data_IF_012979513073
#
_entry.id   IF_012979513073
#
_cell.length_a   1.000
_cell.length_b   1.000
_cell.length_c   1.000
_cell.angle_alpha   90.00
_cell.angle_beta   90.00
_cell.angle_gamma   90.00
#
_symmetry.space_group_name_H-M   'P 1'
#
loop_
_entity.id
_entity.type
_entity.pdbx_description
1 polymer ?
#
# COMPACT_ATOMS: atom_id res chain seq x y z
N UNK A 1 23.48 -17.98 -58.28
CA UNK A 1 23.80 -16.82 -58.37
C UNK A 1 24.46 -16.10 -56.75
N UNK A 2 25.54 -16.61 -56.63
CA UNK A 2 26.70 -15.57 -56.50
C UNK A 2 26.67 -14.79 -54.88
N UNK A 3 27.46 -14.58 -54.25
CA UNK A 3 28.95 -15.18 -54.10
C UNK A 3 29.69 -14.45 -53.19
N UNK A 4 30.26 -15.20 -51.78
CA UNK A 4 31.40 -14.96 -51.24
C UNK A 4 31.78 -13.77 -50.90
N UNK A 5 32.41 -13.74 -49.19
CA UNK A 5 33.82 -12.83 -49.42
C UNK A 5 33.73 -11.33 -48.74
N UNK A 6 34.44 -11.03 -47.97
CA UNK A 6 35.95 -11.50 -47.24
C UNK A 6 36.23 -10.43 -45.99
N UNK A 7 37.12 -11.34 -45.62
CA UNK A 7 37.82 -10.61 -44.18
C UNK A 7 38.70 -9.32 -43.97
N UNK A 8 38.86 -8.25 -42.97
CA UNK A 8 40.04 -7.69 -42.37
C UNK A 8 40.74 -6.88 -42.86
N UNK A 9 41.16 -5.44 -42.23
CA UNK A 9 42.93 -5.38 -42.10
C UNK A 9 42.47 -3.75 -41.62
N UNK A 10 43.08 -3.92 -40.45
CA UNK A 10 43.82 -2.36 -39.74
C UNK A 10 45.68 -2.62 -39.81
N UNK A 11 45.62 -1.44 -40.34
CA UNK A 11 46.75 -0.85 -39.66
C UNK A 11 46.68 0.88 -39.73
N UNK A 12 46.96 2.03 -38.87
CA UNK A 12 48.14 2.01 -38.26
C UNK A 12 49.01 3.70 -38.67
N UNK A 13 49.74 4.23 -37.90
CA UNK A 13 50.07 5.52 -38.08
C UNK A 13 50.07 6.73 -37.80
N UNK A 14 50.59 7.87 -37.08
CA UNK A 14 51.70 8.11 -36.51
C UNK A 14 51.50 9.04 -35.23
N UNK A 15 52.44 8.93 -34.10
CA UNK A 15 53.50 9.09 -33.88
C UNK A 15 53.92 10.44 -33.81
N UNK A 16 54.80 10.91 -32.26
CA UNK A 16 55.97 12.08 -31.65
C UNK A 16 55.31 12.06 -30.59
N UNK A 17 56.28 12.32 -29.02
CA UNK A 17 58.08 11.62 -29.46
C UNK A 17 57.69 11.63 -27.72
N UNK A 18 57.93 10.48 -27.10
CA UNK A 18 59.59 9.94 -26.49
C UNK A 18 60.26 11.07 -25.85
N UNK A 19 60.72 10.70 -24.53
CA UNK A 19 61.91 10.28 -24.18
C UNK A 19 61.72 9.59 -22.77
N UNK A 20 61.52 8.62 -22.16
CA UNK A 20 63.50 7.66 -21.50
C UNK A 20 63.28 8.10 -20.47
N UNK A 21 63.75 7.14 -18.74
CA UNK A 21 64.23 5.63 -19.16
C UNK A 21 64.01 4.68 -18.18
N UNK A 22 64.24 3.85 -18.53
CA UNK A 22 64.03 2.71 -17.59
C UNK A 22 65.89 2.18 -16.72
N UNK A 23 66.47 1.49 -16.41
CA UNK A 23 65.73 -0.18 -16.49
C UNK A 23 65.73 -0.52 -14.55
N UNK A 24 65.19 -1.67 -14.49
CA UNK A 24 65.42 -2.68 -13.29
C UNK A 24 66.32 -3.29 -13.50
N UNK A 25 66.58 -4.58 -12.83
CA UNK A 25 66.46 -5.85 -11.92
C UNK A 25 67.07 -6.07 -10.48
N UNK A 26 66.32 -6.59 -9.41
CA UNK A 26 66.94 -8.01 -9.00
C UNK A 26 66.43 -8.80 -7.86
N UNK A 27 65.61 -9.55 -7.81
CA UNK A 27 65.15 -10.76 -6.87
C UNK A 27 66.37 -11.36 -6.37
N UNK A 28 66.31 -10.64 -5.48
CA UNK A 28 67.63 -11.95 -4.60
C UNK A 28 66.94 -12.64 -3.27
N UNK A 29 67.19 -13.45 -3.19
CA UNK A 29 66.58 -14.76 -2.01
C UNK A 29 67.96 -15.08 -1.79
N UNK A 30 67.74 -15.05 -0.22
CA UNK A 30 68.80 -15.68 0.59
C UNK A 30 68.86 -15.06 2.32
N UNK A 31 68.79 -15.84 3.52
CA UNK A 31 68.86 -17.26 4.03
C UNK A 31 68.45 -17.58 5.33
N UNK A 32 68.11 -18.44 5.85
CA UNK A 32 67.62 -18.94 7.46
C UNK A 32 68.72 -18.36 8.38
N UNK A 33 68.32 -18.07 9.78
CA UNK A 33 68.61 -18.61 11.00
C UNK A 33 68.34 -17.49 11.90
N UNK A 34 67.62 -18.31 12.94
CA UNK A 34 68.09 -18.01 14.53
C UNK A 34 67.42 -17.22 14.96
N UNK A 35 66.71 -17.07 16.34
CA UNK A 35 66.24 -16.49 17.32
C UNK A 35 65.49 -16.83 18.29
N UNK A 36 64.63 -17.91 18.85
CA UNK A 36 63.88 -18.08 19.57
C UNK A 36 64.36 -17.17 21.18
N UNK A 37 63.81 -16.48 22.01
CA UNK A 37 63.78 -15.95 22.85
C UNK A 37 63.13 -14.42 23.17
N UNK A 38 62.01 -14.36 24.46
CA UNK A 38 61.49 -12.99 24.24
C UNK A 38 60.46 -12.94 24.80
N UNK A 39 60.18 -13.90 26.56
CA UNK A 39 58.40 -13.78 26.65
C UNK A 39 58.85 -12.04 27.65
N UNK A 40 57.80 -11.59 26.73
CA UNK A 40 57.45 -10.05 27.30
C UNK A 40 55.94 -9.95 27.54
N UNK A 41 55.51 -10.37 28.93
CA UNK A 41 54.03 -10.01 28.92
C UNK A 41 53.88 -8.40 28.65
N UNK A 42 53.44 -8.26 27.92
CA UNK A 42 52.88 -6.99 26.94
C UNK A 42 51.45 -6.46 27.50
N UNK A 43 50.25 -6.93 28.91
CA UNK A 43 49.30 -6.44 29.56
C UNK A 43 49.51 -6.53 30.78
N UNK A 44 49.61 -5.23 31.14
CA UNK A 44 49.52 -4.84 32.91
C UNK A 44 47.98 -5.85 32.98
N UNK A 45 47.56 -6.63 33.77
CA UNK A 45 46.44 -6.94 34.13
C UNK A 45 44.98 -5.97 34.61
N UNK A 46 45.99 -4.89 34.76
CA UNK A 46 44.52 -3.38 34.52
C UNK A 46 43.86 -3.05 33.53
N UNK A 47 44.92 -3.08 32.56
CA UNK A 47 44.19 -3.04 30.96
C UNK A 47 43.33 -4.16 30.45
N UNK A 48 43.74 -5.51 30.91
CA UNK A 48 43.08 -6.40 30.79
C UNK A 48 41.56 -6.72 30.96
N UNK A 49 41.78 -6.09 32.73
CA UNK A 49 40.38 -6.16 33.48
C UNK A 49 38.95 -5.02 33.11
N UNK A 50 39.91 -3.74 32.68
CA UNK A 50 39.35 -2.37 32.12
C UNK A 50 38.30 -3.24 30.67
N UNK A 51 39.36 -3.71 30.02
CA UNK A 51 38.48 -4.15 28.80
C UNK A 51 37.30 -5.31 28.71
N UNK A 52 37.51 -6.03 29.89
CA UNK A 52 36.44 -7.10 30.45
C UNK A 52 35.71 -6.30 30.77
N UNK A 53 35.33 -5.52 31.90
CA UNK A 53 34.77 -4.83 32.02
C UNK A 53 33.84 -3.52 31.38
N UNK A 54 34.28 -3.53 30.11
CA UNK A 54 33.58 -2.00 28.94
C UNK A 54 33.12 -3.05 28.31
N UNK A 55 33.60 -4.34 28.03
CA UNK A 55 33.16 -5.19 26.72
C UNK A 55 31.47 -5.52 27.72
N UNK A 56 32.16 -6.33 28.93
CA UNK A 56 30.27 -6.86 29.66
C UNK A 56 29.61 -6.01 29.57
N UNK A 57 29.95 -4.42 30.00
CA UNK A 57 28.95 -3.74 30.16
C UNK A 57 28.63 -3.49 28.72
N UNK A 58 28.94 -3.22 27.79
CA UNK A 58 28.08 -3.01 26.54
C UNK A 58 27.43 -4.27 25.71
N UNK A 59 27.61 -5.61 26.73
CA UNK A 59 26.87 -6.60 26.03
C UNK A 59 25.80 -6.85 27.03
N UNK A 60 25.44 -6.16 28.29
CA UNK A 60 24.78 -5.50 29.43
C UNK A 60 23.67 -4.86 28.57
N UNK A 61 24.62 -3.74 28.48
CA UNK A 61 23.63 -2.59 27.60
C UNK A 61 23.14 -3.43 26.39
N UNK A 62 23.58 -3.82 25.38
CA UNK A 62 23.13 -4.29 24.41
C UNK A 62 21.94 -5.45 24.55
N UNK A 63 21.85 -5.94 25.44
CA UNK A 63 20.98 -7.17 26.47
C UNK A 63 20.20 -6.54 26.76
N UNK A 64 20.05 -5.28 27.73
CA UNK A 64 19.00 -4.66 27.87
C UNK A 64 18.35 -4.11 26.96
N UNK A 65 19.03 -3.39 26.28
CA UNK A 65 18.41 -2.91 24.73
C UNK A 65 17.90 -3.50 23.85
N UNK A 66 17.67 -4.34 23.68
CA UNK A 66 17.52 -5.50 22.85
C UNK A 66 16.21 -6.51 23.94
N UNK A 67 16.18 -6.63 24.80
CA UNK A 67 15.27 -7.17 25.72
C UNK A 67 14.13 -6.42 26.49
N UNK A 68 14.21 -5.07 25.92
CA UNK A 68 13.78 -3.69 26.11
C UNK A 68 12.66 -3.37 24.69
N UNK A 69 12.56 -4.54 23.91
CA UNK A 69 11.84 -4.40 22.66
C UNK A 69 10.37 -4.29 23.44
N UNK A 70 9.76 -2.82 23.40
CA UNK A 70 8.78 -2.88 24.38
C UNK A 70 7.40 -3.70 23.25
N UNK A 71 6.61 -4.79 23.78
CA UNK A 71 5.68 -5.21 22.98
C UNK A 71 4.69 -4.59 23.35
N UNK A 72 4.08 -3.56 22.18
CA UNK A 72 3.59 -2.66 23.19
C UNK A 72 2.39 -3.31 22.95
N UNK A 73 1.09 -3.61 23.85
CA UNK A 73 -0.02 -4.35 23.46
C UNK A 73 -1.25 -3.80 22.18
N UNK A 74 -0.82 -3.98 20.98
CA UNK A 74 -1.14 -3.49 19.96
C UNK A 74 -3.05 -3.36 19.94
N UNK A 75 -3.60 -4.49 20.76
CA UNK A 75 -4.89 -4.51 20.72
C UNK A 75 -5.45 -4.62 22.36
N UNK A 76 -5.23 -3.11 23.05
CA UNK A 76 -6.05 -3.06 23.74
C UNK A 76 -7.16 -2.30 23.55
N UNK A 77 -7.55 -2.21 22.53
CA UNK A 77 -9.07 -1.48 22.03
C UNK A 77 -9.76 -2.95 21.47
N UNK A 78 -10.61 -3.05 22.20
CA UNK A 78 -11.83 -4.53 21.48
C UNK A 78 -12.04 -4.56 20.12
N UNK A 79 -11.80 -5.87 19.28
CA UNK A 79 -13.05 -5.32 18.00
C UNK A 79 -14.25 -4.99 18.09
N UNK A 80 -14.43 -4.39 17.14
CA UNK A 80 -16.41 -4.75 17.43
C UNK A 80 -16.48 -4.65 15.74
N UNK A 81 -18.26 -4.63 15.54
CA UNK A 81 -18.98 -5.02 14.00
C UNK A 81 -19.46 -3.41 13.96
N UNK A 82 -18.73 -3.26 12.63
CA UNK A 82 -19.39 -1.03 12.06
C UNK A 82 -20.10 -2.02 10.78
N UNK A 83 -21.33 -1.10 10.96
CA UNK A 83 -21.68 -0.98 9.78
C UNK A 83 -21.12 -0.33 8.65
N UNK A 84 -20.84 -1.32 7.84
CA UNK A 84 -20.09 -0.89 6.13
C UNK A 84 -21.07 -0.71 4.79
N UNK A 85 -20.56 -0.61 3.55
CA UNK A 85 -21.20 -0.32 2.47
C UNK A 85 -20.64 -1.17 1.39
N UNK A 86 -20.98 -2.54 0.93
CA UNK A 86 -20.83 -3.13 -0.06
C UNK A 86 -21.33 -3.14 -1.13
N UNK A 87 -20.14 -3.50 -2.05
CA UNK A 87 -20.33 -3.12 -3.64
C UNK A 87 -19.87 -4.36 -4.46
N UNK A 88 -21.30 -4.83 -4.84
CA UNK A 88 -20.38 -6.19 -5.88
C UNK A 88 -20.76 -6.24 -7.28
N UNK A 89 -19.39 -6.18 -7.84
CA UNK A 89 -19.32 -6.49 -9.54
C UNK A 89 -19.10 -7.41 -10.30
N UNK A 90 -19.34 -7.48 -11.11
CA UNK A 90 -18.78 -8.69 -12.12
C UNK A 90 -17.38 -8.74 -12.12
N UNK A 91 -16.81 -8.25 -11.46
CA UNK A 91 -15.07 -8.71 -10.94
C UNK A 91 -14.70 -9.16 -9.60
N UNK A 92 -15.82 -9.29 -8.91
CA UNK A 92 -15.89 -9.10 -7.66
C UNK A 92 -16.23 -7.85 -6.30
N UNK A 93 -16.17 -8.19 -5.18
CA UNK A 93 -16.76 -7.40 -4.23
C UNK A 93 -15.68 -6.36 -3.52
N UNK A 94 -16.64 -5.54 -3.18
CA UNK A 94 -15.51 -4.27 -2.30
C UNK A 94 -16.29 -3.57 -1.29
N UNK A 95 -15.66 -3.17 0.08
CA UNK A 95 -16.45 -2.96 1.15
C UNK A 95 -16.06 -1.44 1.54
N UNK A 96 -16.83 -0.46 2.00
CA UNK A 96 -16.29 0.91 2.08
C UNK A 96 -16.88 1.23 3.33
N UNK A 97 -15.91 1.35 4.47
CA UNK A 97 -16.00 2.22 5.60
C UNK A 97 -16.50 3.47 5.86
N UNK A 98 -17.39 3.80 6.20
CA UNK A 98 -18.08 5.55 5.82
C UNK A 98 -17.32 6.48 7.15
N UNK A 99 -17.59 7.63 6.87
CA UNK A 99 -16.86 8.76 7.62
C UNK A 99 -17.24 9.31 8.51
N UNK A 100 -18.94 9.36 8.98
CA UNK A 100 -19.86 10.06 9.40
C UNK A 100 -19.35 11.43 10.64
N UNK A 101 -18.07 11.28 10.83
CA UNK A 101 -17.55 12.10 12.06
C UNK A 101 -16.71 13.56 10.88
N UNK A 102 -16.33 13.32 9.75
CA UNK A 102 -15.74 13.94 8.83
C UNK A 102 -16.17 14.62 7.83
N UNK A 103 -17.80 13.93 7.34
CA UNK A 103 -18.35 14.20 6.47
C UNK A 103 -19.93 13.73 6.66
N UNK A 104 -20.16 14.31 7.40
CA UNK A 104 -21.49 14.14 8.29
C UNK A 104 -22.45 13.89 7.16
N UNK A 105 -23.00 15.30 6.17
CA UNK A 105 -23.90 15.25 5.18
C UNK A 105 -23.49 14.48 4.14
N UNK A 106 -22.34 14.24 3.37
CA UNK A 106 -21.82 13.88 2.48
C UNK A 106 -22.62 12.28 2.95
N UNK A 107 -21.81 11.57 3.89
CA UNK A 107 -22.34 9.85 4.49
C UNK A 107 -23.87 9.56 4.69
N UNK A 108 -24.50 11.34 5.01
CA UNK A 108 -26.36 10.70 5.22
C UNK A 108 -26.40 10.58 3.68
N UNK A 109 -26.34 11.09 2.88
CA UNK A 109 -26.77 11.28 1.50
C UNK A 109 -26.57 10.25 0.72
N UNK A 110 -24.81 9.74 0.95
CA UNK A 110 -24.75 8.50 0.54
C UNK A 110 -25.29 7.20 1.01
N UNK A 111 -25.68 7.26 2.29
CA UNK A 111 -26.54 6.18 2.76
C UNK A 111 -28.08 6.24 2.20
N UNK A 112 -28.63 7.19 1.53
CA UNK A 112 -29.95 6.94 0.79
C UNK A 112 -29.97 7.02 -0.38
N UNK A 113 -28.96 7.16 -0.96
CA UNK A 113 -28.77 6.50 -2.11
C UNK A 113 -28.68 5.29 -2.21
N UNK A 114 -27.82 4.59 -1.22
CA UNK A 114 -27.48 2.90 -0.84
C UNK A 114 -29.05 2.59 -0.77
N UNK A 115 -30.00 2.73 0.30
CA UNK A 115 -31.47 2.27 0.64
C UNK A 115 -32.23 2.72 -0.72
N UNK A 116 -32.16 3.87 -1.32
CA UNK A 116 -32.69 3.81 -2.42
C UNK A 116 -32.73 3.15 -3.56
N UNK A 117 -31.47 2.05 -3.69
CA UNK A 117 -31.34 1.19 -4.28
C UNK A 117 -30.99 2.57 -5.91
N UNK A 118 -30.36 3.22 -5.60
CA UNK A 118 -29.43 4.27 -7.15
C UNK A 118 -28.45 3.40 -7.27
N UNK A 119 -27.45 3.28 -6.38
CA UNK A 119 -26.55 2.68 -7.06
C UNK A 119 -26.73 1.52 -7.76
N UNK A 120 -27.59 0.73 -7.11
CA UNK A 120 -27.90 -0.72 -8.04
C UNK A 120 -28.28 -0.46 -9.57
N UNK A 121 -29.23 0.42 -9.55
CA UNK A 121 -29.94 0.74 -10.62
C UNK A 121 -29.26 1.42 -11.95
N UNK A 122 -28.73 2.55 -11.17
CA UNK A 122 -28.60 3.53 -11.96
C UNK A 122 -27.08 4.16 -12.06
N UNK A 123 -26.01 3.55 -11.24
CA UNK A 123 -24.72 4.18 -10.89
C UNK A 123 -23.67 2.53 -11.81
N UNK A 124 -22.48 3.08 -12.48
CA UNK A 124 -21.55 2.15 -12.41
C UNK A 124 -20.22 3.12 -12.48
N UNK A 125 -19.22 2.58 -12.30
CA UNK A 125 -17.59 3.02 -13.17
C UNK A 125 -17.77 3.69 -14.45
N UNK A 126 -17.29 4.76 -14.88
CA UNK A 126 -17.28 5.43 -16.30
C UNK A 126 -16.37 6.09 -16.20
N UNK A 127 -15.43 6.59 -15.39
CA UNK A 127 -13.95 6.93 -15.30
C UNK A 127 -12.62 6.30 -15.22
N UNK A 128 -11.84 5.85 -15.57
CA UNK A 128 -10.67 5.57 -15.06
C UNK A 128 -9.40 6.24 -15.16
N UNK A 129 -8.69 6.42 -14.90
CA UNK A 129 -7.13 7.37 -14.75
C UNK A 129 -6.69 6.33 -13.37
N UNK A 130 -5.82 4.95 -13.61
CA UNK A 130 -4.79 4.61 -13.46
C UNK A 130 -4.07 4.91 -12.68
N UNK A 131 -3.73 6.29 -12.56
CA UNK A 131 -2.46 7.05 -11.87
C UNK A 131 -3.26 8.11 -10.88
N UNK A 132 -4.36 7.52 -11.04
CA UNK A 132 -5.34 9.11 -10.08
C UNK A 132 -6.15 8.24 -9.28
N UNK A 133 -7.66 8.44 -10.02
CA UNK A 133 -9.11 7.96 -9.46
C UNK A 133 -9.76 7.00 -10.44
N UNK A 134 -10.34 6.04 -9.89
CA UNK A 134 -11.76 5.13 -10.11
C UNK A 134 -12.88 6.13 -10.28
N UNK A 135 -13.65 6.22 -10.61
CA UNK A 135 -14.77 7.49 -10.66
C UNK A 135 -15.92 6.84 -11.30
N UNK A 136 -17.03 6.25 -10.07
CA UNK A 136 -18.22 5.92 -10.46
C UNK A 136 -19.79 6.57 -10.07
N UNK A 137 -20.43 5.88 -9.41
CA UNK A 137 -21.60 6.52 -8.61
C UNK A 137 -22.13 7.47 -9.85
N UNK A 138 -22.50 7.18 -11.04
CA UNK A 138 -23.20 8.10 -12.13
C UNK A 138 -23.40 6.86 -13.40
N UNK A 139 -24.80 7.46 -14.17
CA UNK A 139 -24.46 6.99 -15.34
C UNK A 139 -24.88 5.53 -15.98
N UNK A 140 -26.46 5.52 -15.29
CA UNK A 140 -26.71 4.17 -16.28
C UNK A 140 -28.02 5.23 -17.33
N UNK A 141 -28.56 6.36 -17.16
CA UNK A 141 -30.12 6.78 -17.46
C UNK A 141 -29.78 8.16 -17.32
N UNK A 142 -28.84 9.12 -16.89
CA UNK A 142 -28.96 10.54 -16.86
C UNK A 142 -30.09 11.40 -16.14
N UNK A 143 -30.32 10.28 -14.90
CA UNK A 143 -31.27 10.53 -14.03
C UNK A 143 -31.06 12.02 -13.24
N UNK A 144 -31.79 12.66 -12.95
CA UNK A 144 -31.57 13.85 -12.27
C UNK A 144 -31.00 13.01 -10.53
N UNK A 145 -30.17 13.51 -9.94
CA UNK A 145 -29.38 13.65 -8.97
C UNK A 145 -30.83 12.87 -7.77
N UNK A 146 -30.99 11.95 -7.15
CA UNK A 146 -32.26 12.28 -6.11
C UNK A 146 -31.83 12.36 -4.70
N UNK A 147 -30.73 13.29 -4.42
CA UNK A 147 -30.01 13.85 -3.63
C UNK A 147 -29.83 15.45 -3.81
N UNK A 148 -29.91 16.59 -3.06
CA UNK A 148 -29.71 17.87 -3.55
C UNK A 148 -27.99 17.89 -3.55
N UNK A 149 -27.59 19.30 -4.22
CA UNK A 149 -25.65 19.38 -4.05
C UNK A 149 -25.60 19.38 -2.76
N UNK A 150 -24.29 18.62 -2.15
CA UNK A 150 -23.82 18.72 -1.19
C UNK A 150 -22.67 19.69 -0.93
N UNK A 151 -23.09 20.32 0.16
CA UNK A 151 -21.50 21.29 0.58
C UNK A 151 -20.19 20.55 0.26
N UNK A 152 -18.91 21.45 0.66
CA UNK A 152 -17.98 20.87 0.62
C UNK A 152 -17.26 20.59 2.50
N UNK A 153 -17.36 19.34 2.82
CA UNK A 153 -16.67 18.57 4.11
C UNK A 153 -15.49 18.52 4.15
N UNK A 154 -14.75 19.69 4.42
CA UNK A 154 -12.94 19.26 3.61
C UNK A 154 -12.37 18.87 5.67
N UNK A 155 -12.14 17.10 6.02
CA UNK A 155 -11.83 17.45 7.34
C UNK A 155 -10.77 16.22 6.95
N UNK A 156 -10.31 15.36 6.10
CA UNK A 156 -9.54 14.33 5.88
C UNK A 156 -8.71 14.17 4.78
N UNK A 157 -7.13 13.87 4.61
CA UNK A 157 -7.12 14.14 3.24
C UNK A 157 -7.10 12.69 2.32
N UNK A 158 -6.78 12.66 0.97
CA UNK A 158 -7.43 11.97 0.42
C UNK A 158 -6.39 11.15 -0.51
N UNK A 159 -5.55 10.35 0.40
CA UNK A 159 -4.79 9.29 0.51
C UNK A 159 -5.02 8.27 -0.48
N UNK A 160 -4.21 7.27 -0.55
CA UNK A 160 -4.91 6.22 -1.41
C UNK A 160 -5.72 4.86 -0.71
N UNK A 161 -6.54 4.26 -1.41
CA UNK A 161 -8.26 4.06 -0.86
C UNK A 161 -9.20 4.62 -0.20
N UNK A 162 -8.70 6.00 -0.12
CA UNK A 162 -9.56 6.97 0.01
C UNK A 162 -10.91 6.81 -0.83
N UNK A 163 -11.86 7.16 -1.11
CA UNK A 163 -13.40 8.03 -1.65
C UNK A 163 -13.65 9.37 -0.95
N UNK A 164 -13.94 10.11 -1.94
CA UNK A 164 -14.34 11.33 -2.13
C UNK A 164 -15.31 11.59 -3.03
N UNK A 165 -16.09 12.86 -2.81
CA UNK A 165 -17.73 12.82 -3.54
C UNK A 165 -16.93 13.68 -4.43
N UNK A 166 -17.43 13.27 -5.89
CA UNK A 166 -16.48 14.16 -6.58
C UNK A 166 -17.78 15.00 -7.07
N UNK A 167 -16.90 16.32 -7.70
CA UNK A 167 -17.42 17.82 -8.08
C UNK A 167 -17.84 17.94 -9.58
N UNK A 168 -18.35 18.74 -9.63
CA UNK A 168 -17.93 19.86 -11.21
C UNK A 168 -16.94 21.06 -10.20
N UNK A 169 -16.80 22.62 -11.60
CA UNK A 169 -16.39 23.15 -11.03
C UNK A 169 -16.96 24.38 -9.90
N UNK A 170 -18.27 24.02 -9.60
CA UNK A 170 -18.84 24.90 -8.37
C UNK A 170 -18.78 24.24 -7.25
N UNK A 171 -18.26 24.64 -6.17
CA UNK A 171 -17.83 23.99 -4.96
C UNK A 171 -18.94 22.99 -4.49
N UNK A 172 -20.26 23.13 -4.56
CA UNK A 172 -21.52 22.92 -4.03
C UNK A 172 -22.07 22.12 -4.99
N UNK A 173 -21.57 21.02 -5.51
CA UNK A 173 -22.13 20.50 -6.72
C UNK A 173 -22.20 19.18 -6.77
N UNK A 174 -21.18 18.64 -5.87
CA UNK A 174 -20.93 17.01 -5.92
C UNK A 174 -22.40 16.71 -5.14
N UNK A 175 -22.99 15.56 -5.49
CA UNK A 175 -24.27 14.98 -5.64
C UNK A 175 -24.06 12.92 -5.37
N UNK A 176 -24.22 12.61 -6.21
CA UNK A 176 -23.85 10.81 -6.30
C UNK A 176 -22.63 10.78 -7.35
N UNK A 177 -22.08 11.04 -7.61
CA UNK A 177 -20.64 10.54 -7.95
C UNK A 177 -19.71 10.66 -7.08
N UNK A 178 -18.78 9.21 -6.69
CA UNK A 178 -17.71 9.27 -6.23
C UNK A 178 -16.47 8.78 -6.84
N UNK A 179 -15.44 9.02 -6.55
CA UNK A 179 -13.98 8.60 -6.65
C UNK A 179 -13.30 8.18 -5.57
N UNK A 180 -12.68 6.89 -5.80
CA UNK A 180 -12.05 6.13 -5.22
C UNK A 180 -10.19 6.61 -5.79
N UNK A 181 -9.31 6.78 -4.27
CA UNK A 181 -8.17 7.38 -4.65
C UNK A 181 -7.47 5.90 -5.44
N UNK A 182 -6.29 5.95 -6.11
CA UNK A 182 -6.05 4.92 -6.81
C UNK A 182 -4.96 4.93 -6.73
N UNK A 183 -4.01 6.84 -6.45
CA UNK A 183 -3.14 6.72 -5.72
C UNK A 183 -2.98 7.91 -4.15
N UNK A 184 -2.29 8.17 -3.51
CA UNK A 184 -2.62 9.63 -2.70
C UNK A 184 -2.51 10.77 -3.21
N UNK A 185 -3.68 11.76 -3.37
CA UNK A 185 -4.07 12.40 -3.94
C UNK A 185 -4.25 13.72 -3.17
N UNK A 186 -3.87 13.52 -1.92
CA UNK A 186 -3.65 14.72 -0.70
C UNK A 186 -3.55 16.14 -1.22
N UNK A 187 -2.64 16.39 -1.39
CA UNK A 187 -2.13 17.78 -2.21
C UNK A 187 -2.52 17.79 -3.09
N UNK A 188 -3.27 17.42 -4.26
CA UNK A 188 -3.79 17.88 -5.60
C UNK A 188 -5.39 18.30 -4.60
N UNK A 189 -6.25 17.43 -3.68
CA UNK A 189 -7.37 17.70 -3.17
C UNK A 189 -7.63 18.18 -2.18
N UNK A 190 -6.40 18.62 -2.06
CA UNK A 190 -6.68 19.84 -0.76
C UNK A 190 -6.88 21.16 -0.59
N UNK A 191 -7.72 22.18 0.03
CA UNK A 191 -8.21 23.21 -0.01
C UNK A 191 -7.22 24.46 -0.79
N UNK A 192 -7.22 24.85 -2.21
CA UNK A 192 -6.35 25.82 -2.15
C UNK A 192 -6.81 27.20 -3.03
N UNK A 193 -6.23 28.43 -3.21
CA UNK A 193 -6.91 29.27 -4.43
C UNK A 193 -7.69 29.07 -5.50
N UNK A 194 -7.66 27.78 -5.95
CA UNK A 194 -8.85 27.49 -6.84
C UNK A 194 -9.70 26.76 -6.72
N UNK A 195 -9.98 26.81 -5.25
CA UNK A 195 -11.35 25.58 -4.40
C UNK A 195 -11.20 25.07 -3.45
N UNK A 196 -12.11 24.44 -2.72
CA UNK A 196 -13.09 24.37 -1.82
C UNK A 196 -11.97 22.68 -1.20
N UNK A 197 -11.18 21.99 -2.10
CA UNK A 197 -10.58 20.77 -2.08
C UNK A 197 -11.70 19.59 -2.42
N UNK A 198 -12.02 18.36 -1.97
CA UNK A 198 -12.71 17.65 -1.72
C UNK A 198 -12.91 16.76 -0.59
N UNK A 199 -14.44 16.43 -0.59
CA UNK A 199 -14.82 16.01 0.63
C UNK A 199 -14.57 14.03 0.65
N UNK A 200 -13.48 13.93 1.39
CA UNK A 200 -13.51 12.55 1.71
C UNK A 200 -14.45 12.51 2.77
N UNK A 201 -14.71 10.98 2.29
CA UNK A 201 -16.07 10.44 3.31
C UNK A 201 -16.29 9.00 3.39
N UNK A 202 -15.61 8.22 2.80
CA UNK A 202 -14.86 7.06 2.70
C UNK A 202 -13.88 6.50 2.75
N UNK A 203 -13.87 5.11 3.06
CA UNK A 203 -12.10 4.51 2.75
C UNK A 203 -12.51 3.11 2.59
N UNK A 204 -11.93 2.09 1.14
CA UNK A 204 -11.78 0.80 1.01
C UNK A 204 -11.18 0.03 2.30
N UNK A 205 -11.61 -0.74 2.55
CA UNK A 205 -10.95 -1.57 3.57
C UNK A 205 -10.78 -3.08 3.03
N UNK A 206 -12.20 -3.38 2.42
CA UNK A 206 -11.89 -4.92 2.00
C UNK A 206 -12.51 -4.88 0.22
N UNK A 207 -11.56 -5.72 -0.36
CA UNK A 207 -11.80 -6.10 -1.67
C UNK A 207 -10.63 -4.76 -3.01
N UNK A 208 -9.62 -4.91 -1.99
CA UNK A 208 -9.11 -3.38 -2.90
C UNK A 208 -7.98 -3.94 -4.05
N UNK A 209 -8.25 -5.28 -3.74
CA UNK A 209 -7.55 -6.22 -5.28
C UNK A 209 -8.54 -6.27 -6.53
N UNK A 210 -10.21 -5.82 -6.19
CA UNK A 210 -11.27 -5.75 -6.89
C UNK A 210 -11.12 -4.50 -7.55
N UNK A 211 -11.03 -3.20 -6.95
CA UNK A 211 -10.37 -2.31 -7.42
C UNK A 211 -9.28 -2.07 -8.57
N UNK A 212 -8.23 -2.13 -7.90
CA UNK A 212 -7.35 -2.31 -8.62
C UNK A 212 -7.51 -3.17 -9.81
N UNK A 213 -7.82 -4.25 -9.80
CA UNK A 213 -8.41 -5.40 -11.22
C UNK A 213 -9.63 -4.27 -11.83
N UNK A 214 -10.08 -3.80 -11.74
CA UNK A 214 -11.17 -3.14 -12.19
C UNK A 214 -10.72 -1.95 -12.93
N UNK A 215 -9.46 -1.02 -12.30
CA UNK A 215 -8.57 -0.32 -12.85
C UNK A 215 -8.16 -0.24 -14.21
N UNK A 216 -7.40 -1.83 -13.85
CA UNK A 216 -6.35 -2.50 -14.76
C UNK A 216 -7.20 -3.04 -16.19
N UNK A 217 -8.50 -3.64 -15.96
CA UNK A 217 -9.46 -4.07 -17.10
C UNK A 217 -10.05 -2.95 -17.76
N UNK A 218 -10.28 -1.87 -17.14
CA UNK A 218 -11.22 -0.28 -17.46
C UNK A 218 -10.60 0.07 -18.42
N UNK A 219 -10.75 0.80 -19.64
CA UNK A 219 -9.66 1.40 -20.92
C UNK A 219 -9.63 3.17 -19.66
N UNK A 220 -8.64 3.71 -19.78
CA UNK A 220 -8.44 5.03 -19.28
C UNK A 220 -9.30 6.62 -20.00
N UNK A 221 -9.36 6.90 -19.29
CA UNK A 221 -10.48 8.17 -19.71
C UNK A 221 -11.96 7.89 -19.36
N UNK A 222 -12.81 8.99 -19.84
CA UNK A 222 -14.00 8.59 -19.43
C UNK A 222 -14.63 7.92 -20.90
N UNK A 223 -15.73 6.79 -20.16
CA UNK A 223 -16.73 6.63 -21.22
C UNK A 223 -17.74 7.54 -21.40
N UNK A 224 -18.43 7.73 -22.75
CA UNK A 224 -18.88 8.37 -23.40
C UNK A 224 -20.31 8.22 -22.98
N UNK A 225 -21.28 8.51 -23.14
CA UNK A 225 -23.22 7.94 -22.45
C UNK A 225 -23.41 7.24 -23.48
N UNK A 226 -23.30 6.86 -25.05
CA UNK A 226 -23.49 6.33 -25.68
C UNK A 226 -22.90 4.49 -25.29
N UNK A 227 -21.65 4.83 -25.23
CA UNK A 227 -20.73 3.56 -24.83
C UNK A 227 -20.95 2.67 -23.18
N UNK A 228 -22.58 3.20 -22.63
CA UNK A 228 -23.15 2.47 -21.40
C UNK A 228 -22.47 0.85 -21.28
N UNK A 229 -22.62 0.44 -22.37
CA UNK A 229 -22.64 -1.03 -21.90
C UNK A 229 -21.22 -1.25 -21.58
N UNK A 230 -20.23 -0.10 -21.84
CA UNK A 230 -18.96 -0.79 -21.09
C UNK A 230 -18.53 -0.20 -20.29
N UNK A 231 -19.57 0.32 -19.20
CA UNK A 231 -19.26 0.97 -17.71
C UNK A 231 -19.15 -0.42 -16.79
N UNK A 232 -19.13 -0.25 -15.95
CA UNK A 232 -19.03 -1.30 -14.67
C UNK A 232 -19.85 -1.30 -14.21
N UNK A 233 -21.24 -1.70 -13.74
CA UNK A 233 -22.05 -1.25 -13.49
C UNK A 233 -22.11 -2.35 -11.99
N UNK A 234 -23.21 -2.11 -11.12
CA UNK A 234 -23.39 -2.78 -9.50
C UNK A 234 -24.02 -3.72 -9.88
N UNK A 235 -23.94 -5.26 -9.18
CA UNK A 235 -24.44 -6.22 -9.21
C UNK A 235 -25.72 -6.45 -8.02
N UNK A 236 -25.17 -5.48 -6.95
CA UNK A 236 -25.54 -5.85 -5.46
C UNK A 236 -24.94 -4.47 -4.99
N UNK A 237 -25.36 -3.56 -3.92
CA UNK A 237 -25.21 -2.38 -3.16
C UNK A 237 -25.73 -2.66 -1.66
N UNK A 238 -25.35 -3.15 -0.75
CA UNK A 238 -25.97 -3.10 0.72
C UNK A 238 -25.30 -2.82 1.51
N UNK A 239 -25.73 -3.10 3.26
CA UNK A 239 -25.34 -2.76 4.06
C UNK A 239 -24.58 -3.79 4.92
N UNK A 240 -23.63 -4.12 5.18
CA UNK A 240 -22.83 -5.42 5.94
C UNK A 240 -22.31 -5.42 7.55
N UNK A 241 -22.63 -5.78 8.19
CA UNK A 241 -21.31 -5.75 9.32
C UNK A 241 -20.04 -6.15 9.28
N UNK A 242 -19.09 -5.92 9.81
CA UNK A 242 -17.61 -5.63 9.40
C UNK A 242 -16.94 -5.89 10.59
N UNK A 243 -15.82 -6.36 11.14
CA UNK A 243 -14.97 -6.42 11.74
C UNK A 243 -14.16 -4.83 11.81
N UNK A 244 -14.11 -4.47 12.81
CA UNK A 244 -13.22 -3.37 12.34
C UNK A 244 -12.67 -2.95 14.37
N UNK A 245 -11.44 -1.76 14.09
CA UNK A 245 -10.96 -1.40 15.46
C UNK A 245 -10.59 0.28 15.35
N UNK A 246 -10.54 0.76 16.56
CA UNK A 246 -10.68 2.15 16.72
C UNK A 246 -8.79 2.52 16.65
N UNK A 247 -8.24 1.31 17.02
CA UNK A 247 -6.64 1.73 16.67
C UNK A 247 -6.24 1.94 15.46
N UNK A 248 -5.89 2.42 14.98
CA UNK A 248 -5.37 2.52 13.83
C UNK A 248 -4.12 1.00 13.23
N UNK A 249 -3.13 0.81 14.10
CA UNK A 249 -1.86 -0.13 13.80
C UNK A 249 -3.50 -1.35 13.68
N UNK A 250 -4.31 -1.52 14.79
CA UNK A 250 -5.01 -2.97 15.00
C UNK A 250 -6.03 -3.01 13.51
N UNK A 251 -5.86 -1.88 12.87
CA UNK A 251 -7.51 -1.46 11.74
C UNK A 251 -6.41 -1.89 10.77
N UNK A 252 -5.21 -1.11 10.57
CA UNK A 252 -4.29 -1.50 9.35
C UNK A 252 -3.78 -3.20 9.31
N UNK A 253 -3.28 -3.48 10.64
CA UNK A 253 -3.49 -5.47 10.18
C UNK A 253 -4.23 -6.29 9.39
N UNK A 254 -5.57 -5.47 9.88
CA UNK A 254 -6.73 -6.08 9.97
C UNK A 254 -7.01 -5.99 8.36
N UNK A 255 -6.91 -5.03 7.52
CA UNK A 255 -7.22 -4.51 6.02
C UNK A 255 -6.17 -5.50 5.55
N UNK A 256 -4.81 -5.56 5.99
CA UNK A 256 -3.57 -6.23 5.16
C UNK A 256 -3.74 -7.76 5.78
N UNK A 257 -4.41 -8.17 6.48
CA UNK A 257 -4.80 -9.67 6.99
C UNK A 257 -6.37 -9.98 5.93
N UNK A 258 -7.28 -9.32 5.59
CA UNK A 258 -8.59 -9.24 5.01
C UNK A 258 -7.87 -9.06 3.28
N UNK A 259 -6.77 -8.26 2.75
CA UNK A 259 -6.16 -8.17 1.87
C UNK A 259 -5.86 -9.87 1.24
N UNK A 260 -4.59 -10.36 2.06
CA UNK A 260 -4.63 -11.43 1.94
C UNK A 260 -5.03 -12.77 1.85
N UNK A 261 -6.01 -12.79 2.53
CA UNK A 261 -7.22 -13.71 2.64
C UNK A 261 -8.04 -13.70 1.65
N UNK A 262 -8.46 -12.51 0.57
CA UNK A 262 -9.07 -12.50 -0.23
C UNK A 262 -8.29 -12.48 -2.01
N UNK A 263 -7.05 -12.51 -1.30
CA UNK A 263 -6.35 -12.67 -2.33
C UNK A 263 -6.56 -13.97 -3.31
N UNK A 264 -6.57 -13.92 -4.54
CA UNK A 264 -6.27 -15.58 -5.06
C UNK A 264 -4.89 -16.09 -4.74
N UNK A 265 -4.71 -17.38 -4.86
CA UNK A 265 -3.68 -18.35 -4.53
C UNK A 265 -3.07 -17.73 -3.31
N UNK A 266 -3.41 -16.98 -2.07
CA UNK A 266 -2.62 -16.31 -1.06
C UNK A 266 -1.83 -17.73 0.21
N UNK A 267 -0.76 -17.63 0.13
CA UNK A 267 -0.67 -18.64 1.39
C UNK A 267 -0.08 -17.68 2.58
N UNK A 268 -1.24 -18.24 3.88
CA UNK A 268 -1.01 -17.46 5.42
C UNK A 268 0.28 -18.47 6.13
N UNK A 269 1.38 -17.89 6.31
CA UNK A 269 1.81 -18.55 7.61
C UNK A 269 1.86 -17.68 9.14
N UNK A 270 1.35 -18.79 9.90
CA UNK A 270 0.97 -17.73 11.01
C UNK A 270 2.12 -18.50 12.17
N UNK A 271 2.96 -17.78 12.56
CA UNK A 271 3.68 -18.54 13.47
C UNK A 271 3.37 -18.46 14.94
N UNK A 272 3.11 -18.94 15.47
CA UNK A 272 2.43 -19.09 16.86
C UNK A 272 4.14 -19.18 17.68
N UNK A 273 3.93 -17.95 18.30
CA UNK A 273 4.59 -17.44 19.57
C UNK A 273 3.61 -16.50 20.81
N UNK A 274 2.93 -16.94 21.17
CA UNK A 274 1.90 -16.44 21.90
C UNK A 274 0.90 -15.56 21.75
N UNK A 275 -0.23 -15.54 20.08
CA UNK A 275 -1.62 -15.07 19.66
C UNK A 275 -2.48 -15.10 21.05
N UNK A 276 -3.29 -14.37 21.55
CA UNK A 276 -4.28 -14.12 22.58
C UNK A 276 -5.38 -14.50 21.58
N UNK A 277 -5.59 -13.70 20.68
CA UNK A 277 -6.80 -14.02 19.10
C UNK A 277 -6.83 -15.21 19.01
N UNK A 278 -6.00 -16.51 18.77
CA UNK A 278 -5.99 -17.56 17.99
C UNK A 278 -7.15 -18.04 17.44
N UNK A 279 -8.33 -18.04 18.59
CA UNK A 279 -9.42 -19.10 18.32
C UNK A 279 -10.53 -17.91 17.32
N UNK A 280 -10.19 -16.61 17.18
CA UNK A 280 -10.99 -15.68 16.60
C UNK A 280 -9.83 -15.79 15.09
N UNK A 281 -8.68 -15.59 15.03
CA UNK A 281 -7.82 -16.07 13.85
C UNK A 281 -7.94 -17.38 12.87
N UNK A 282 -8.48 -18.38 13.88
CA UNK A 282 -8.75 -19.66 13.61
C UNK A 282 -10.31 -19.68 12.82
N UNK A 283 -11.07 -19.37 13.65
CA UNK A 283 -12.68 -19.01 13.03
C UNK A 283 -12.51 -18.21 11.52
N UNK A 284 -11.71 -16.97 11.48
CA UNK A 284 -11.31 -16.67 10.02
C UNK A 284 -11.19 -17.07 9.24
N UNK A 285 -9.86 -17.62 9.59
CA UNK A 285 -9.12 -18.72 8.54
C UNK A 285 -10.04 -19.82 8.00
N UNK A 286 -11.07 -20.46 8.73
CA UNK A 286 -11.76 -21.34 8.40
C UNK A 286 -12.95 -21.33 7.35
N UNK A 287 -13.21 -20.08 7.93
CA UNK A 287 -14.57 -19.38 6.88
C UNK A 287 -14.07 -18.92 5.62
N UNK A 288 -13.05 -19.29 5.58
CA UNK A 288 -12.41 -18.71 4.01
C UNK A 288 -11.66 -19.94 3.02
N UNK A 289 -12.11 -21.31 3.37
CA UNK A 289 -12.18 -21.93 2.65
C UNK A 289 -10.51 -22.29 2.86
N UNK A 290 -9.68 -21.85 3.86
CA UNK A 290 -8.27 -22.06 3.66
C UNK A 290 -7.84 -23.34 4.12
N UNK A 291 -6.78 -24.32 3.73
CA UNK A 291 -6.30 -25.62 3.98
C UNK A 291 -5.50 -24.92 5.05
N UNK A 292 -6.12 -25.19 6.36
CA UNK A 292 -4.88 -24.90 7.39
C UNK A 292 -4.05 -25.67 7.79
N UNK A 293 -2.86 -26.27 7.65
CA UNK A 293 -2.03 -27.16 8.19
C UNK A 293 -1.26 -26.47 9.25
N UNK A 294 -1.63 -26.96 10.44
CA UNK A 294 -0.67 -26.87 11.63
C UNK A 294 0.72 -27.43 11.20
#
# INVERSE_FOLDING_TARGET
>A
MEGTNKQRRVPADAELNVTEGSPRPRVARAGARGGASGGGSWFGAPMVYAAIAFFSLMILVHVWQFSSSQTHPVLTSPFYNRTMVQFTTKFGTFTLDLYPEHAPKTVEAFKELVRSEFYLKDAGFYYNEPKFVLQGGGFLFDKPSPVGNLPVEYSAPSTERMVVIARGHKSDSGSTEFAIMLHDNSERNQPSEDGPGYTTFARVVEGWHTVEFISKKMSSGFIAKEDRERQIGFEKVEFVERLTNDNYEAKKRLEELTYVLETPHSVVIVSEKDCPEKKELQKMLHKFRTTVRT
#
